data_IF_841217160230
#
_entry.id   IF_841217160230
#
_cell.length_a   1.000
_cell.length_b   1.000
_cell.length_c   1.000
_cell.angle_alpha   90.00
_cell.angle_beta   90.00
_cell.angle_gamma   90.00
#
_symmetry.space_group_name_H-M   'P 1'
#
loop_
_entity.id
_entity.type
_entity.pdbx_description
1 polymer ?
#
# COMPACT_ATOMS: atom_id res chain seq x y z
N UNK A 1 5.88 17.84 -22.00
CA UNK A 1 4.65 16.86 -22.29
C UNK A 1 4.88 15.29 -21.40
N UNK A 2 4.68 15.31 -20.08
CA UNK A 2 5.32 14.05 -19.36
C UNK A 2 4.39 12.98 -20.14
N UNK A 3 4.98 11.69 -20.50
CA UNK A 3 5.01 10.48 -21.36
C UNK A 3 4.34 9.37 -20.84
N UNK A 4 2.77 9.43 -20.48
CA UNK A 4 2.22 8.33 -19.54
C UNK A 4 2.59 7.15 -19.56
N UNK A 5 3.65 6.72 -19.01
CA UNK A 5 4.12 5.43 -19.31
C UNK A 5 2.56 4.17 -18.76
N UNK A 6 2.38 3.51 -20.03
CA UNK A 6 1.22 2.48 -19.71
C UNK A 6 1.36 1.46 -18.69
N UNK A 7 0.37 1.93 -17.81
CA UNK A 7 0.76 0.58 -16.12
C UNK A 7 0.14 -0.63 -16.97
N UNK A 8 1.03 -1.48 -16.77
CA UNK A 8 1.08 -3.16 -17.21
C UNK A 8 0.08 -3.49 -16.54
N UNK A 9 -0.40 -4.77 -17.39
CA UNK A 9 -1.69 -5.09 -16.15
C UNK A 9 -1.18 -6.17 -15.27
N UNK A 10 -0.30 -6.63 -15.61
CA UNK A 10 0.36 -7.23 -14.08
C UNK A 10 0.58 -6.45 -12.40
N UNK A 11 0.92 -5.04 -12.83
CA UNK A 11 1.00 -4.02 -11.49
C UNK A 11 -0.23 -3.30 -11.28
N UNK A 12 -1.64 -3.40 -12.39
CA UNK A 12 -2.84 -3.05 -11.94
C UNK A 12 -2.92 -4.06 -10.72
N UNK A 13 -3.17 -5.38 -11.26
CA UNK A 13 -3.57 -6.57 -10.51
C UNK A 13 -2.79 -6.52 -9.19
N UNK A 14 -1.87 -6.26 -9.15
CA UNK A 14 -1.00 -6.32 -7.65
C UNK A 14 -1.83 -5.36 -6.91
N UNK A 15 -1.84 -3.76 -7.34
CA UNK A 15 -2.43 -2.94 -7.03
C UNK A 15 -3.83 -3.36 -6.38
N UNK A 16 -4.43 -3.65 -7.41
CA UNK A 16 -5.98 -4.29 -6.83
C UNK A 16 -6.07 -5.66 -6.09
N UNK A 17 -5.42 -6.39 -5.85
CA UNK A 17 -4.93 -7.50 -4.67
C UNK A 17 -4.77 -7.07 -3.60
N UNK A 18 -3.64 -5.69 -3.80
CA UNK A 18 -2.98 -5.65 -2.64
C UNK A 18 -4.22 -4.63 -1.60
N UNK A 19 -5.00 -3.83 -2.37
CA UNK A 19 -5.98 -3.29 -1.81
C UNK A 19 -6.86 -4.20 -0.79
N UNK A 20 -7.12 -5.02 -1.83
CA UNK A 20 -8.79 -5.84 -1.49
C UNK A 20 -7.84 -6.73 0.11
N UNK A 21 -6.90 -7.31 -0.09
CA UNK A 21 -6.73 -8.15 1.03
C UNK A 21 -6.14 -7.70 2.31
N UNK A 22 -5.83 -5.81 2.33
CA UNK A 22 -5.74 -5.13 3.29
C UNK A 22 -7.30 -4.74 4.00
N UNK A 23 -8.57 -4.27 2.68
CA UNK A 23 -9.24 -4.10 3.10
C UNK A 23 -10.26 -5.51 4.12
N UNK A 24 -9.80 -6.68 3.82
CA UNK A 24 -10.53 -7.44 4.15
C UNK A 24 -9.60 -7.87 5.56
N UNK A 25 -8.54 -7.54 5.63
CA UNK A 25 -7.71 -7.53 6.76
C UNK A 25 -8.09 -6.59 7.93
N UNK A 26 -8.54 -5.09 7.30
CA UNK A 26 -9.21 -4.34 8.24
C UNK A 26 -10.45 -4.80 8.80
N UNK A 27 -11.78 -5.37 7.82
CA UNK A 27 -12.81 -6.01 8.29
C UNK A 27 -12.55 -6.93 9.00
N UNK A 28 -11.96 -7.81 9.09
CA UNK A 28 -11.85 -9.34 9.50
C UNK A 28 -10.52 -9.02 11.32
N UNK A 29 -9.82 -7.87 11.64
CA UNK A 29 -9.38 -7.60 12.42
C UNK A 29 -10.44 -7.33 13.60
N UNK A 30 -10.47 -8.03 14.50
CA UNK A 30 -11.34 -7.78 16.00
C UNK A 30 -10.89 -6.56 16.77
N UNK A 31 -9.84 -6.23 16.42
CA UNK A 31 -8.99 -4.99 16.91
C UNK A 31 -9.50 -3.39 16.86
N UNK A 32 -10.13 -3.51 15.56
CA UNK A 32 -10.32 -2.15 15.03
C UNK A 32 -11.93 -2.22 15.50
N UNK A 33 -12.28 -0.84 15.96
CA UNK A 33 -13.40 -0.30 16.29
C UNK A 33 -14.43 -0.16 14.81
N UNK A 34 -15.47 0.25 14.71
CA UNK A 34 -16.11 0.49 13.40
C UNK A 34 -16.09 1.55 12.81
N UNK A 35 -15.40 3.25 13.46
CA UNK A 35 -15.48 4.10 13.45
C UNK A 35 -13.73 3.87 12.90
N UNK A 36 -12.71 2.98 13.43
CA UNK A 36 -11.33 2.60 12.79
C UNK A 36 -11.42 2.16 11.88
N UNK A 37 -12.36 1.46 11.14
CA UNK A 37 -12.50 0.56 9.94
C UNK A 37 -12.79 1.49 8.90
N UNK A 38 -13.98 2.08 9.23
CA UNK A 38 -14.71 3.45 8.27
C UNK A 38 -13.08 4.81 7.64
N UNK A 39 -12.57 4.70 9.03
CA UNK A 39 -11.40 5.43 8.75
C UNK A 39 -10.19 5.23 7.76
N UNK A 40 -10.06 3.83 8.07
CA UNK A 40 -8.75 3.40 7.09
C UNK A 40 -9.09 2.58 6.37
N UNK A 41 -10.96 2.08 5.76
CA UNK A 41 -11.24 1.80 4.52
C UNK A 41 -11.19 3.35 3.75
N UNK A 42 -11.18 4.20 4.48
CA UNK A 42 -11.23 5.55 3.71
C UNK A 42 -9.98 6.21 2.45
N UNK A 43 -9.08 5.56 3.44
CA UNK A 43 -7.89 5.71 2.88
C UNK A 43 -6.89 4.52 1.91
N UNK A 44 -7.79 3.28 2.00
CA UNK A 44 -7.58 2.58 1.07
C UNK A 44 -7.65 2.60 -0.09
N UNK A 45 -6.93 3.58 -1.04
CA UNK A 45 -7.37 4.21 -2.36
C UNK A 45 -5.56 4.78 -2.48
N UNK A 46 -5.64 3.90 -4.38
CA UNK A 46 -4.68 4.11 -4.92
C UNK A 46 -3.46 5.38 -4.39
N UNK A 47 -4.03 6.51 -4.34
CA UNK A 47 -3.46 7.85 -3.63
C UNK A 47 -2.66 7.40 -2.58
N UNK A 48 -2.98 6.81 -1.67
CA UNK A 48 -2.44 6.61 -0.67
C UNK A 48 -1.49 5.50 -0.25
N UNK A 49 -1.59 4.92 -1.10
CA UNK A 49 -0.72 3.14 -1.61
C UNK A 49 0.26 3.64 -2.31
N UNK A 50 1.39 3.20 -1.47
CA UNK A 50 2.99 3.12 -2.41
C UNK A 50 3.05 2.59 -3.69
N UNK A 51 3.57 2.96 -4.81
CA UNK A 51 3.85 2.88 -5.87
C UNK A 51 4.75 1.50 -6.01
N UNK A 52 4.04 0.59 -6.90
CA UNK A 52 5.44 -0.85 -6.53
C UNK A 52 5.47 -0.57 -8.04
N UNK A 53 6.65 -1.04 -8.48
CA UNK A 53 7.28 -1.76 -9.95
C UNK A 53 7.85 -2.66 -9.87
N UNK A 54 8.04 -3.22 -11.28
CA UNK A 54 9.08 -4.70 -11.28
C UNK A 54 10.16 -4.03 -11.27
N UNK A 55 10.89 -5.06 -10.56
CA UNK A 55 12.49 -4.66 -10.62
C UNK A 55 12.80 -5.61 -11.36
N UNK A 56 14.48 -6.32 -11.34
CA UNK A 56 14.79 -7.22 -12.19
C UNK A 56 14.73 -8.41 -10.96
N UNK A 57 15.00 -10.36 -11.57
CA UNK A 57 13.94 -10.95 -11.69
C UNK A 57 13.42 -11.20 -10.47
N UNK A 58 13.74 -10.92 -9.32
CA UNK A 58 13.23 -11.42 -8.03
C UNK A 58 12.37 -10.35 -7.23
N UNK A 59 12.37 -9.05 -7.60
CA UNK A 59 12.35 -7.81 -6.42
C UNK A 59 10.93 -7.27 -7.44
N UNK A 60 10.23 -6.99 -6.50
CA UNK A 60 9.44 -5.78 -6.11
C UNK A 60 9.75 -4.05 -5.76
N UNK A 61 9.96 -3.44 -6.66
CA UNK A 61 10.30 -1.76 -6.07
C UNK A 61 9.41 -1.09 -5.33
N UNK A 62 9.39 -0.43 -4.56
CA UNK A 62 8.10 -0.10 -3.62
C UNK A 62 8.97 1.56 -3.43
N UNK A 63 7.92 2.48 -4.46
CA UNK A 63 8.52 3.98 -3.90
C UNK A 63 7.75 4.51 -2.80
N UNK A 64 8.12 4.75 -1.67
CA UNK A 64 7.24 5.50 -0.80
C UNK A 64 6.78 6.86 -0.97
N UNK A 65 5.74 7.25 -0.44
CA UNK A 65 4.85 8.56 -0.80
C UNK A 65 5.52 9.76 0.48
N UNK A 66 6.16 10.48 -0.25
CA UNK A 66 7.05 11.78 0.42
C UNK A 66 5.88 12.39 1.22
N UNK A 67 4.93 12.57 1.55
CA UNK A 67 4.01 13.38 1.90
C UNK A 67 3.07 12.79 3.04
N UNK A 68 3.20 11.32 2.65
CA UNK A 68 2.22 10.18 3.24
C UNK A 68 2.70 10.29 4.76
N UNK A 69 1.82 10.41 5.99
CA UNK A 69 2.49 10.72 7.50
C UNK A 69 2.54 8.92 7.96
N UNK A 70 3.88 9.47 9.01
CA UNK A 70 4.28 7.89 9.39
C UNK A 70 3.55 7.28 10.16
N UNK A 71 2.10 7.65 10.35
CA UNK A 71 1.03 6.99 11.07
C UNK A 71 0.22 6.00 10.25
N UNK A 72 -0.10 6.60 8.94
CA UNK A 72 -0.50 5.73 8.04
C UNK A 72 0.60 4.60 7.33
N UNK A 73 1.68 5.19 7.10
CA UNK A 73 3.08 4.49 7.02
C UNK A 73 2.82 3.04 7.61
N UNK A 74 3.11 3.00 9.31
CA UNK A 74 2.94 2.45 9.86
C UNK A 74 1.77 1.59 10.12
N UNK A 75 0.58 2.07 9.93
CA UNK A 75 -0.28 1.29 10.23
C UNK A 75 -0.70 -0.07 8.42
N UNK A 76 -0.41 0.35 7.20
CA UNK A 76 0.19 0.08 5.93
C UNK A 76 0.87 -1.06 6.34
N UNK A 77 2.27 -0.96 7.13
CA UNK A 77 2.91 -2.07 7.50
C UNK A 77 2.53 -3.47 8.14
N UNK A 78 1.61 -2.75 9.23
CA UNK A 78 1.02 -3.73 10.32
C UNK A 78 0.03 -4.42 9.61
N UNK A 79 -0.78 -3.30 8.84
CA UNK A 79 -1.90 -4.54 7.99
C UNK A 79 -0.93 -5.61 6.96
N UNK A 80 -0.57 -5.36 6.50
CA UNK A 80 0.65 -6.20 5.49
C UNK A 80 1.01 -7.25 6.11
N UNK A 81 1.69 -7.25 7.32
CA UNK A 81 2.15 -8.21 8.21
C UNK A 81 1.02 -9.54 8.95
N UNK A 82 0.01 -8.62 9.25
CA UNK A 82 -1.14 -9.14 9.44
C UNK A 82 -1.66 -10.24 8.54
N UNK A 83 -1.94 -9.73 7.11
CA UNK A 83 -2.08 -10.67 5.41
C UNK A 83 -0.86 -11.33 5.21
N UNK A 84 0.17 -11.22 5.82
CA UNK A 84 1.40 -11.97 5.47
C UNK A 84 1.61 -13.07 6.59
N UNK A 85 1.24 -12.86 7.62
CA UNK A 85 1.48 -13.75 8.77
C UNK A 85 -0.06 -15.16 8.28
N UNK A 86 -0.96 -14.95 8.12
CA UNK A 86 -2.22 -15.58 7.21
C UNK A 86 -1.92 -16.18 6.56
N UNK A 87 -0.79 -16.02 5.72
CA UNK A 87 -0.23 -17.11 4.28
C UNK A 87 0.34 -18.24 4.27
N UNK A 88 0.19 -19.64 3.58
CA UNK A 88 0.36 -20.48 3.59
C UNK A 88 1.74 -20.34 3.78
N UNK A 89 3.32 -21.07 4.25
CA UNK A 89 4.55 -21.33 4.41
C UNK A 89 4.99 -21.13 2.61
N UNK A 90 3.66 -22.26 1.74
CA UNK A 90 4.01 -22.33 0.74
C UNK A 90 3.99 -21.09 -0.50
N UNK A 91 3.15 -19.92 -0.02
CA UNK A 91 2.69 -18.68 -0.17
C UNK A 91 3.51 -17.88 -0.05
N UNK A 92 4.05 -17.78 0.97
CA UNK A 92 5.16 -17.27 1.84
C UNK A 92 6.71 -17.24 1.04
N UNK A 93 7.01 -18.39 0.87
CA UNK A 93 7.78 -18.70 -0.43
C UNK A 93 7.87 -18.42 -1.58
N UNK A 94 6.44 -18.12 -2.73
CA UNK A 94 6.39 -17.62 -3.51
C UNK A 94 6.54 -15.74 -3.88
N UNK A 95 6.29 -15.34 -2.66
CA UNK A 95 6.44 -13.62 -2.51
C UNK A 95 8.05 -13.37 -3.00
N UNK A 96 7.64 -12.17 -4.14
CA UNK A 96 9.16 -11.65 -4.52
C UNK A 96 9.08 -10.75 -3.64
N UNK A 97 10.47 -10.39 -3.26
CA UNK A 97 11.13 -9.57 -2.22
C UNK A 97 11.13 -8.54 -2.69
N UNK A 98 11.16 -7.59 -1.74
CA UNK A 98 10.17 -5.72 -2.02
C UNK A 98 11.70 -4.80 -1.50
N UNK A 99 11.95 -4.13 -2.26
CA UNK A 99 13.50 -3.32 -2.21
C UNK A 99 12.96 -1.65 -2.32
N UNK A 100 13.13 -0.57 -1.48
CA UNK A 100 12.66 0.96 -1.26
C UNK A 100 13.68 1.22 -2.90
N UNK A 101 12.77 1.58 -3.53
CA UNK A 101 13.56 2.73 -4.73
C UNK A 101 13.34 4.14 -4.46
N UNK A 102 13.53 4.75 -5.39
CA UNK A 102 13.58 6.32 -5.27
C UNK A 102 11.71 6.75 -4.56
N UNK A 103 11.82 7.78 -4.09
CA UNK A 103 10.11 8.64 -3.21
C UNK A 103 9.89 8.70 -4.37
N UNK A 104 7.95 8.46 -4.51
CA UNK A 104 7.36 8.67 -5.52
C UNK A 104 7.46 10.15 -5.53
N UNK A 105 7.15 11.20 -7.18
CA UNK A 105 7.00 11.97 -7.28
C UNK A 105 5.18 12.38 -7.25
N UNK A 106 4.97 11.48 -6.93
CA UNK A 106 3.00 11.58 -6.95
C UNK A 106 2.33 12.39 -5.50
N UNK A 107 1.90 13.63 -5.97
CA UNK A 107 1.35 14.57 -4.78
C UNK A 107 0.11 14.27 -3.96
N UNK A 108 -0.10 14.69 -2.75
CA UNK A 108 -1.19 14.30 -1.93
C UNK A 108 -2.80 14.41 -2.76
N UNK A 109 -3.28 13.61 -2.26
CA UNK A 109 -4.79 14.35 -2.92
C UNK A 109 -5.22 15.14 -2.32
N UNK A 110 -6.09 16.09 -3.38
CA UNK A 110 -6.48 17.26 -2.92
C UNK A 110 -7.27 17.52 -1.39
N UNK A 111 -8.03 16.32 -1.40
CA UNK A 111 -8.78 16.45 -0.41
C UNK A 111 -8.15 15.44 1.12
N UNK A 112 -6.98 15.15 0.86
CA UNK A 112 -6.77 14.37 1.84
C UNK A 112 -6.95 15.18 3.09
N UNK A 113 -7.28 14.04 4.01
CA UNK A 113 -7.26 14.48 5.47
C UNK A 113 -6.45 14.31 6.39
N UNK A 114 -5.90 15.77 6.86
CA UNK A 114 -4.61 16.14 7.63
C UNK A 114 -4.28 15.02 8.01
N UNK A 115 -4.48 14.11 9.11
CA UNK A 115 -3.60 13.02 9.75
C UNK A 115 -3.18 12.16 8.86
N UNK A 116 -3.36 12.29 7.51
CA UNK A 116 -2.90 11.25 6.21
C UNK A 116 -1.33 11.72 5.97
N UNK A 117 -1.07 13.16 6.08
CA UNK A 117 -0.22 14.10 5.77
C UNK A 117 0.78 14.14 6.55
N UNK A 118 2.44 14.25 6.42
CA UNK A 118 3.11 14.01 7.29
C UNK A 118 3.04 16.03 7.53
N UNK A 119 3.15 16.43 9.01
CA UNK A 119 3.58 17.52 9.59
C UNK A 119 4.73 17.63 9.19
N UNK A 120 5.06 18.87 8.78
CA UNK A 120 6.24 19.51 8.48
C UNK A 120 6.85 20.15 9.74
#
# INVERSE_FOLDING_TARGET
MAERKKVTRRRQERVTRKKREREGAVLKNSKFTEEQRKKWLGVMKRDYMSSEESGDDDFIVLHRLPWRSDYVTKMFSKIDAYVISKKSSQAKRQMKLRRLGVPSTRPKPQNAPDWTVKSD
#
